data_IF_488989222324
#
_entry.id   IF_488989222324
#
_cell.length_a   1.000
_cell.length_b   1.000
_cell.length_c   1.000
_cell.angle_alpha   90.00
_cell.angle_beta   90.00
_cell.angle_gamma   90.00
#
_symmetry.space_group_name_H-M   'P 1'
#
loop_
_entity.id
_entity.type
_entity.pdbx_description
1 polymer ?
#
# COMPACT_ATOMS: atom_id res chain seq x y z
N UNK A 1 -17.66 1.27 24.92
CA UNK A 1 -16.14 1.55 24.42
C UNK A 1 -15.86 1.97 22.52
N UNK A 2 -15.56 3.45 22.61
CA UNK A 2 -15.50 4.05 21.75
C UNK A 2 -14.50 4.71 20.86
N UNK A 3 -14.87 4.64 19.60
CA UNK A 3 -13.86 5.62 19.29
C UNK A 3 -12.44 5.11 18.88
N UNK A 4 -11.61 5.71 19.69
CA UNK A 4 -10.03 6.07 20.33
C UNK A 4 -9.35 4.63 20.30
N UNK A 5 -9.94 3.44 20.91
CA UNK A 5 -9.85 2.54 21.16
C UNK A 5 -9.20 1.54 19.70
N UNK A 6 -10.33 1.66 19.10
CA UNK A 6 -10.46 1.47 17.75
C UNK A 6 -9.43 2.28 16.62
N UNK A 7 -8.82 3.06 16.68
CA UNK A 7 -8.10 3.95 16.50
C UNK A 7 -7.21 4.00 16.52
N UNK A 8 -6.55 3.37 17.35
CA UNK A 8 -5.38 3.04 18.19
C UNK A 8 -5.11 1.52 17.63
N UNK A 9 -5.60 1.01 17.32
CA UNK A 9 -5.47 -0.74 16.83
C UNK A 9 -5.84 -0.61 15.76
N UNK A 10 -6.60 -0.02 14.34
CA UNK A 10 -5.96 0.32 12.97
C UNK A 10 -5.13 1.36 12.75
N UNK A 11 -4.43 1.94 13.83
CA UNK A 11 -3.31 3.22 13.29
C UNK A 11 -2.37 2.47 12.62
N UNK A 12 -1.79 1.53 13.26
CA UNK A 12 -0.37 0.74 12.31
C UNK A 12 -0.95 0.15 11.32
N UNK A 13 -2.08 -0.45 10.85
CA UNK A 13 -2.41 -1.38 9.39
C UNK A 13 -2.40 -0.22 8.24
N UNK A 14 -3.39 1.05 8.83
CA UNK A 14 -3.77 2.15 7.92
C UNK A 14 -2.78 2.77 7.78
N UNK A 15 -1.74 3.04 8.85
CA UNK A 15 -0.22 3.99 8.83
C UNK A 15 0.28 3.74 7.66
N UNK A 16 0.93 1.55 7.54
CA UNK A 16 1.30 0.74 6.93
C UNK A 16 0.73 0.81 5.29
N UNK A 17 -0.77 0.61 5.02
CA UNK A 17 -1.41 1.00 3.47
C UNK A 17 -1.12 2.18 3.20
N UNK A 18 -1.30 3.31 4.05
CA UNK A 18 -0.63 5.16 3.49
C UNK A 18 0.48 4.82 3.18
N UNK A 19 1.46 4.20 3.50
CA UNK A 19 3.18 4.71 3.13
C UNK A 19 3.02 3.63 2.19
N UNK A 20 2.24 2.52 1.83
CA UNK A 20 2.69 1.61 0.57
C UNK A 20 1.72 2.42 -0.75
N UNK A 21 0.55 3.37 -0.50
CA UNK A 21 -0.29 3.67 -1.53
C UNK A 21 0.86 5.19 -2.27
N UNK A 22 1.34 5.98 -0.65
CA UNK A 22 2.25 7.02 -0.82
C UNK A 22 3.12 6.61 -2.64
N UNK A 23 3.93 5.59 -1.72
CA UNK A 23 4.90 5.05 -2.76
C UNK A 23 4.76 4.36 -3.53
N UNK A 24 3.51 3.67 -3.69
CA UNK A 24 2.91 3.51 -5.15
C UNK A 24 2.48 4.81 -6.40
N UNK A 25 2.25 5.70 -5.54
CA UNK A 25 1.81 6.80 -6.41
C UNK A 25 2.87 7.78 -6.97
N UNK A 26 3.82 7.83 -6.26
CA UNK A 26 5.39 8.12 -6.35
C UNK A 26 6.05 7.54 -7.90
N UNK A 27 5.74 6.20 -7.42
CA UNK A 27 6.21 5.35 -9.33
C UNK A 27 4.82 5.58 -10.18
N UNK A 28 3.97 5.78 -9.89
CA UNK A 28 3.00 5.97 -11.11
C UNK A 28 3.35 7.54 -11.85
N UNK A 29 3.91 8.87 -10.97
CA UNK A 29 4.34 9.80 -10.77
C UNK A 29 5.39 9.79 -11.55
N UNK A 30 6.30 8.87 -11.67
CA UNK A 30 7.60 8.63 -12.02
C UNK A 30 7.36 8.22 -13.80
N UNK A 31 6.97 6.86 -14.09
CA UNK A 31 5.88 6.08 -15.12
C UNK A 31 5.31 7.59 -16.46
N UNK A 32 4.40 8.42 -14.92
CA UNK A 32 3.71 9.07 -16.31
C UNK A 32 5.04 10.22 -16.86
N UNK A 33 5.77 10.56 -15.99
CA UNK A 33 6.76 11.40 -16.50
C UNK A 33 7.78 10.59 -17.68
N UNK A 34 7.81 9.78 -17.42
CA UNK A 34 8.69 8.79 -18.33
C UNK A 34 7.87 9.15 -20.04
N UNK A 35 6.78 8.58 -19.81
CA UNK A 35 5.75 8.05 -20.85
C UNK A 35 5.25 9.85 -21.50
N UNK A 36 4.89 10.78 -20.68
CA UNK A 36 4.09 11.62 -21.13
C UNK A 36 5.32 13.04 -21.44
N UNK A 37 6.19 13.22 -20.68
CA UNK A 37 7.06 13.96 -20.57
C UNK A 37 7.98 13.98 -21.36
N UNK A 38 9.18 12.61 -21.15
CA UNK A 38 10.18 12.63 -21.63
C UNK A 38 9.79 11.59 -22.94
N UNK A 39 8.74 11.07 -23.46
CA UNK A 39 8.53 10.58 -24.18
C UNK A 39 9.30 9.79 -24.57
N UNK A 40 9.68 8.84 -23.34
CA UNK A 40 11.06 8.00 -23.85
C UNK A 40 10.17 6.39 -24.28
N UNK A 41 10.74 6.18 -25.63
CA UNK A 41 9.87 4.48 -26.19
C UNK A 41 11.31 3.62 -26.05
N UNK A 42 10.95 2.55 -25.37
CA UNK A 42 11.83 1.52 -24.82
C UNK A 42 11.44 0.44 -23.82
N UNK A 43 12.58 0.62 -22.93
CA UNK A 43 12.61 -0.10 -21.63
C UNK A 43 11.48 0.68 -20.56
N UNK A 44 10.58 1.64 -20.56
CA UNK A 44 9.82 1.64 -19.80
C UNK A 44 8.45 1.16 -20.09
N UNK A 45 8.18 0.62 -21.42
CA UNK A 45 7.05 -0.04 -22.08
C UNK A 45 7.01 -1.53 -21.14
N UNK A 46 7.90 -1.93 -20.87
CA UNK A 46 7.74 -3.36 -20.19
C UNK A 46 6.76 -3.06 -18.82
N UNK A 47 6.66 -3.95 -17.90
CA UNK A 47 6.20 -4.27 -16.76
C UNK A 47 7.18 -4.34 -15.91
N UNK A 48 8.52 -5.14 -16.63
CA UNK A 48 9.82 -4.65 -15.96
C UNK A 48 10.38 -3.64 -16.13
N UNK A 49 9.78 -2.83 -16.01
CA UNK A 49 10.74 -1.24 -16.02
C UNK A 49 10.80 -0.77 -14.88
N UNK A 50 12.11 -0.11 -14.22
CA UNK A 50 12.68 0.28 -12.86
C UNK A 50 11.68 1.37 -12.13
N UNK A 51 10.92 2.13 -13.67
CA UNK A 51 9.88 2.81 -12.14
C UNK A 51 8.47 2.21 -11.73
N UNK A 52 8.32 0.86 -12.53
CA UNK A 52 7.26 -0.04 -11.76
C UNK A 52 7.55 -0.50 -10.61
N UNK A 53 8.93 -0.89 -10.31
CA UNK A 53 9.45 -1.14 -8.90
C UNK A 53 8.89 -0.17 -8.04
N UNK A 54 8.57 0.54 -7.70
CA UNK A 54 7.90 1.62 -6.99
C UNK A 54 6.01 1.35 -6.77
N UNK A 55 5.94 0.72 -7.80
CA UNK A 55 4.21 1.01 -8.07
C UNK A 55 4.18 -1.08 -7.26
N UNK A 56 4.65 -1.88 -7.65
CA UNK A 56 4.49 -3.21 -7.01
C UNK A 56 4.77 -3.13 -5.91
N UNK A 57 6.10 -2.49 -5.69
CA UNK A 57 6.39 -2.84 -4.00
C UNK A 57 5.11 -1.86 -3.09
N UNK A 58 4.69 -0.58 -3.66
CA UNK A 58 3.86 0.28 -2.75
C UNK A 58 2.97 -1.19 -2.50
N UNK A 59 1.98 -1.33 -3.54
CA UNK A 59 1.11 -2.41 -4.04
C UNK A 59 1.21 -3.43 -2.47
N UNK A 60 2.12 -3.93 -2.45
CA UNK A 60 2.58 -5.13 -1.81
C UNK A 60 2.69 -4.85 -0.27
N UNK A 61 3.41 -3.73 0.18
CA UNK A 61 2.85 -2.60 1.22
C UNK A 61 1.70 -2.56 2.07
N UNK A 62 0.57 -1.89 0.57
CA UNK A 62 -0.88 -1.98 1.31
C UNK A 62 -1.01 -2.91 1.39
N UNK A 63 -1.16 -4.78 0.41
CA UNK A 63 -1.42 -5.21 0.80
C UNK A 63 -1.41 -6.30 2.11
N UNK A 64 -0.05 -6.40 2.70
CA UNK A 64 0.52 -6.63 4.02
C UNK A 64 -0.09 -5.35 5.02
N UNK A 65 -0.34 -4.32 4.90
CA UNK A 65 -1.22 -3.51 5.82
C UNK A 65 -2.49 -4.13 6.28
N UNK A 66 -3.34 -4.28 4.69
CA UNK A 66 -4.42 -4.95 4.98
C UNK A 66 -4.26 -6.42 5.90
N UNK A 67 -3.40 -7.30 4.99
CA UNK A 67 -3.26 -8.54 5.50
C UNK A 67 -3.21 -8.37 7.44
N UNK A 68 -2.58 -7.36 7.91
CA UNK A 68 -2.06 -7.20 9.22
C UNK A 68 -3.44 -6.93 10.11
N UNK A 69 -4.33 -5.92 9.24
CA UNK A 69 -5.74 -5.41 9.40
C UNK A 69 -6.31 -7.13 10.25
N UNK A 70 -6.82 -7.45 8.59
CA UNK A 70 -7.85 -8.80 8.96
C UNK A 70 -6.89 -9.72 10.33
N UNK A 71 -5.53 -9.86 9.96
CA UNK A 71 -5.62 -11.23 11.49
C UNK A 71 -5.26 -9.98 12.61
N UNK A 72 -5.24 -8.64 13.07
CA UNK A 72 -5.62 -8.01 14.24
C UNK A 72 -7.04 -7.79 14.71
N UNK A 73 -8.19 -8.16 13.48
CA UNK A 73 -9.63 -8.04 13.70
C UNK A 73 -10.04 -9.15 14.24
N UNK A 74 -9.03 -10.25 13.35
CA UNK A 74 -9.78 -11.85 13.36
C UNK A 74 -9.04 -12.42 14.94
N UNK A 75 -8.04 -11.89 15.62
CA UNK A 75 -7.66 -12.35 16.70
C UNK A 75 -8.85 -11.86 18.41
N UNK A 76 -9.71 -10.54 17.84
CA UNK A 76 -10.45 -9.66 18.78
C UNK A 76 -11.40 -10.54 18.74
N UNK A 77 -12.14 -11.05 17.53
CA UNK A 77 -13.47 -11.67 17.52
C UNK A 77 -13.35 -13.23 18.28
N UNK A 78 -12.20 -14.20 18.37
CA UNK A 78 -11.67 -15.17 19.02
C UNK A 78 -11.71 -15.04 20.43
N UNK A 79 -11.24 -13.87 20.94
CA UNK A 79 -10.77 -13.41 22.60
C UNK A 79 -11.96 -12.86 23.18
N UNK A 80 -13.27 -12.80 22.44
CA UNK A 80 -14.47 -12.29 23.30
C UNK A 80 -15.47 -13.53 23.25
N UNK A 81 -15.15 -14.18 24.24
CA UNK A 81 -16.24 -15.32 24.81
C UNK A 81 -17.22 -15.12 25.49
N UNK A 82 -18.63 -14.94 24.66
CA UNK A 82 -19.77 -14.83 24.96
C UNK A 82 -20.29 -15.99 26.26
#
# INVERSE_FOLDING_TARGET
MGALRYLRSIGGPMTTMGAGLVMAYAGFAADFYKHEIEKAVGEVETIWSPVHVPIFLGMGIVAAGFLWAVRRAGRRAFASPS
#
